data_IF_364697965868
#
_entry.id   IF_364697965868
#
_cell.length_a   1.000
_cell.length_b   1.000
_cell.length_c   1.000
_cell.angle_alpha   90.00
_cell.angle_beta   90.00
_cell.angle_gamma   90.00
#
_symmetry.space_group_name_H-M   'P 1'
#
loop_
_entity.id
_entity.type
_entity.pdbx_description
1 polymer ?
#
# COMPACT_ATOMS: atom_id res chain seq x y z
N UNK A 1 21.51 21.11 10.30
CA UNK A 1 21.29 21.59 10.93
C UNK A 1 20.64 20.21 11.81
N UNK A 2 20.64 19.95 12.93
CA UNK A 2 20.09 18.77 13.21
C UNK A 2 19.06 19.46 14.81
N UNK A 3 17.90 19.83 13.96
CA UNK A 3 16.51 19.80 14.70
C UNK A 3 16.52 19.02 15.95
N UNK A 4 16.58 20.21 17.35
CA UNK A 4 16.56 19.54 18.55
C UNK A 4 15.75 18.60 19.31
N UNK A 5 16.40 18.00 19.52
CA UNK A 5 15.58 16.36 20.06
C UNK A 5 14.98 17.02 20.98
N UNK A 6 13.20 16.56 20.89
CA UNK A 6 12.30 16.82 22.45
C UNK A 6 12.99 14.95 23.34
N UNK A 7 13.11 16.14 24.26
CA UNK A 7 13.57 14.87 25.63
C UNK A 7 12.04 14.64 25.92
N UNK A 8 11.47 13.90 25.93
CA UNK A 8 10.23 12.86 26.29
C UNK A 8 10.44 12.70 28.10
N UNK A 9 9.69 13.65 28.66
CA UNK A 9 9.19 13.46 30.21
C UNK A 9 9.16 11.77 30.37
N UNK A 10 10.46 11.30 31.27
CA UNK A 10 9.90 9.88 31.23
C UNK A 10 8.97 9.95 32.31
N UNK A 11 7.41 9.35 31.78
CA UNK A 11 5.98 8.60 32.30
C UNK A 11 6.91 7.77 33.35
N UNK A 12 5.75 7.81 34.48
CA UNK A 12 5.68 6.78 35.78
C UNK A 12 5.05 5.85 34.51
N UNK A 13 5.36 4.41 34.67
CA UNK A 13 4.78 3.15 34.42
C UNK A 13 3.24 3.10 34.91
N UNK A 14 2.36 2.89 34.61
CA UNK A 14 1.32 2.69 35.13
C UNK A 14 0.57 1.48 34.86
N UNK A 15 1.53 0.22 34.01
CA UNK A 15 1.31 -0.76 34.36
C UNK A 15 2.70 -1.67 33.91
N UNK A 16 2.21 -2.86 33.59
CA UNK A 16 3.29 -3.64 33.08
C UNK A 16 3.68 -3.82 31.60
N UNK A 17 2.52 -3.00 30.95
CA UNK A 17 2.88 -2.73 29.55
C UNK A 17 3.86 -1.73 29.52
N UNK A 18 3.54 -0.62 30.36
CA UNK A 18 3.99 0.79 29.90
C UNK A 18 5.83 0.56 30.30
N UNK A 19 5.75 -0.49 31.12
CA UNK A 19 7.24 -0.72 31.51
C UNK A 19 7.77 -1.40 30.42
N UNK A 20 7.38 -2.40 29.73
CA UNK A 20 7.21 -3.00 28.86
C UNK A 20 7.81 -2.21 27.15
N UNK A 21 7.02 -0.91 27.48
CA UNK A 21 7.31 0.08 25.95
C UNK A 21 8.61 0.91 26.20
N UNK A 22 8.76 1.28 27.71
CA UNK A 22 9.90 2.49 28.72
C UNK A 22 10.94 1.42 28.31
N UNK A 23 11.40 0.05 28.61
CA UNK A 23 12.51 -1.02 28.20
C UNK A 23 12.82 -0.85 27.07
N UNK A 24 11.81 -0.75 25.62
CA UNK A 24 11.89 -1.09 24.60
C UNK A 24 12.57 0.27 24.02
N UNK A 25 12.16 1.39 24.37
CA UNK A 25 12.63 2.93 23.73
C UNK A 25 13.99 3.24 23.91
N UNK A 26 14.10 3.01 25.60
CA UNK A 26 15.13 2.29 25.84
C UNK A 26 16.63 1.62 25.18
N UNK A 27 16.35 -0.05 25.08
CA UNK A 27 17.13 -0.90 24.45
C UNK A 27 17.25 -0.14 23.02
N UNK A 28 16.04 0.89 22.08
CA UNK A 28 16.36 0.58 20.97
C UNK A 28 16.37 1.91 20.55
N UNK A 29 16.28 2.71 21.22
CA UNK A 29 16.57 3.99 20.94
C UNK A 29 15.76 4.44 19.75
N UNK A 30 14.13 4.30 20.66
CA UNK A 30 12.89 4.83 19.29
C UNK A 30 12.87 5.61 19.55
N UNK A 31 12.70 6.51 17.81
CA UNK A 31 12.26 7.85 17.73
C UNK A 31 10.29 7.83 17.54
N UNK A 32 10.23 9.07 17.81
CA UNK A 32 8.74 9.09 17.61
C UNK A 32 8.83 10.26 16.52
N UNK A 33 8.22 10.28 15.42
CA UNK A 33 8.25 11.24 14.43
C UNK A 33 6.45 11.03 13.89
N UNK A 34 5.97 11.80 14.41
CA UNK A 34 4.44 12.34 13.59
C UNK A 34 4.08 12.10 12.22
N UNK A 35 5.30 12.66 11.46
CA UNK A 35 4.51 12.50 10.20
C UNK A 35 4.85 11.23 9.19
N UNK A 36 5.36 10.13 9.74
CA UNK A 36 5.19 8.42 9.76
C UNK A 36 3.59 7.92 10.55
N UNK A 37 3.32 8.72 10.90
CA UNK A 37 1.70 8.70 11.39
C UNK A 37 0.77 8.71 10.70
N UNK A 38 0.56 9.55 9.73
CA UNK A 38 -0.07 10.09 8.46
C UNK A 38 0.37 8.43 7.26
N UNK A 39 1.18 8.75 7.46
CA UNK A 39 1.96 7.84 5.98
C UNK A 39 1.77 6.25 5.93
N UNK A 40 1.75 5.37 7.47
CA UNK A 40 1.68 4.15 7.49
C UNK A 40 0.04 3.89 6.72
N UNK A 41 -1.10 4.90 6.80
CA UNK A 41 -2.80 4.77 6.61
C UNK A 41 -2.67 5.00 5.06
N UNK A 42 -3.43 4.25 4.07
CA UNK A 42 -3.68 3.87 3.03
C UNK A 42 -4.47 4.83 2.59
N UNK A 43 -5.48 5.48 3.87
CA UNK A 43 -6.31 6.16 3.02
C UNK A 43 -6.51 7.32 2.27
N UNK A 44 -4.90 8.31 3.08
CA UNK A 44 -5.04 9.58 2.79
C UNK A 44 -4.66 9.53 1.43
N UNK A 45 -4.29 8.29 0.80
CA UNK A 45 -3.64 7.84 -0.57
C UNK A 45 -4.52 7.50 -1.90
N UNK A 46 -5.43 7.12 -1.14
CA UNK A 46 -6.45 6.48 -2.70
C UNK A 46 -6.83 6.87 -3.72
N UNK A 47 -6.55 8.14 -3.55
CA UNK A 47 -6.78 9.03 -5.02
C UNK A 47 -5.69 9.40 -5.42
N UNK A 48 -4.43 8.88 -5.15
CA UNK A 48 -3.04 8.89 -6.24
C UNK A 48 -2.97 7.94 -7.04
N UNK A 49 -2.22 8.55 -8.41
CA UNK A 49 -2.46 7.27 -9.68
C UNK A 49 -1.70 6.26 -8.83
N UNK A 50 -2.62 5.52 -9.62
CA UNK A 50 -1.77 3.41 -9.77
C UNK A 50 -2.52 3.22 -8.26
N UNK A 51 -2.20 3.76 -7.15
CA UNK A 51 -3.21 3.31 -5.65
C UNK A 51 -4.36 3.53 -5.88
N UNK A 52 -5.54 4.63 -6.50
CA UNK A 52 -6.94 4.41 -6.60
C UNK A 52 -7.61 3.39 -7.77
N UNK A 53 -6.35 2.45 -8.56
CA UNK A 53 -7.30 1.76 -9.14
C UNK A 53 -8.10 0.42 -8.38
N UNK A 54 -7.19 0.15 -7.00
CA UNK A 54 -7.87 -0.85 -6.13
C UNK A 54 -7.45 -0.29 -4.32
N UNK A 55 -8.28 0.04 -3.89
CA UNK A 55 -8.16 0.21 -2.69
C UNK A 55 -7.97 -1.17 -1.84
N UNK A 56 -6.37 -1.00 -1.32
CA UNK A 56 -5.75 -2.20 -0.47
C UNK A 56 -6.10 -1.62 1.12
N UNK A 57 -6.68 -2.00 2.01
CA UNK A 57 -6.87 -1.96 3.31
C UNK A 57 -5.85 -1.95 4.29
N UNK A 58 -4.91 -3.02 3.92
CA UNK A 58 -3.35 -3.27 4.44
C UNK A 58 -2.53 -2.74 3.68
N UNK A 59 -2.66 -1.91 2.86
CA UNK A 59 -1.63 -0.87 2.71
C UNK A 59 -1.47 0.53 2.87
N UNK A 60 0.13 0.56 2.68
CA UNK A 60 0.75 2.14 3.47
C UNK A 60 0.93 2.92 2.03
N UNK A 61 1.45 4.00 2.40
CA UNK A 61 1.70 5.44 1.17
C UNK A 61 3.15 4.93 1.13
N UNK A 62 3.18 5.06 -0.77
CA UNK A 62 4.35 5.18 -1.43
C UNK A 62 5.42 5.94 -0.81
N UNK A 63 5.05 6.87 -0.39
CA UNK A 63 5.47 8.28 0.61
C UNK A 63 6.20 7.88 1.53
N UNK A 64 5.58 6.85 2.40
CA UNK A 64 6.19 6.13 3.93
C UNK A 64 7.38 5.14 2.94
N UNK A 65 7.50 5.27 1.75
CA UNK A 65 8.82 4.26 1.43
C UNK A 65 9.57 5.21 0.69
N UNK A 66 9.30 5.84 0.38
CA UNK A 66 10.32 7.12 0.10
C UNK A 66 10.88 7.99 1.00
N UNK A 67 9.90 8.55 2.07
CA UNK A 67 10.58 8.78 3.19
C UNK A 67 11.47 7.88 3.40
N UNK A 68 11.58 6.84 3.82
CA UNK A 68 12.54 5.90 4.57
C UNK A 68 13.89 5.55 3.54
N UNK A 69 13.62 5.65 2.09
CA UNK A 69 14.38 5.37 1.33
C UNK A 69 15.79 7.28 1.85
N UNK A 70 14.62 7.92 1.88
CA UNK A 70 15.57 9.73 2.05
C UNK A 70 16.04 9.15 3.53
N UNK A 71 15.46 8.56 4.68
CA UNK A 71 16.35 7.95 6.26
C UNK A 71 17.59 7.76 5.73
N UNK A 72 17.45 6.49 5.13
CA UNK A 72 18.93 5.57 5.26
C UNK A 72 19.69 6.07 3.42
N UNK A 73 19.30 7.32 2.95
CA UNK A 73 20.66 8.09 2.54
C UNK A 73 20.89 6.83 1.17
N UNK A 74 19.35 6.72 0.33
CA UNK A 74 19.93 5.24 -0.24
C UNK A 74 20.61 5.76 -1.77
N UNK A 75 21.59 5.24 -2.35
CA UNK A 75 22.00 5.73 -3.76
C UNK A 75 20.77 4.59 -4.67
N UNK A 76 20.06 5.34 -5.34
CA UNK A 76 19.85 4.66 -6.53
C UNK A 76 20.19 3.95 -7.30
N UNK A 77 21.31 4.13 -7.67
CA UNK A 77 22.41 3.19 -8.69
C UNK A 77 22.79 1.65 -7.93
N UNK A 78 22.95 1.85 -6.69
CA UNK A 78 23.40 0.83 -5.96
C UNK A 78 22.32 -0.18 -5.10
N UNK A 79 21.00 0.22 -4.94
CA UNK A 79 20.34 0.38 -3.65
C UNK A 79 19.55 -1.17 -4.43
N UNK A 80 19.10 -1.98 -3.90
CA UNK A 80 18.31 -3.20 -4.09
C UNK A 80 17.33 -3.26 -2.87
N UNK A 81 15.67 -3.09 -3.41
CA UNK A 81 14.95 -2.96 -2.00
C UNK A 81 14.33 -4.86 -2.79
N UNK A 82 14.06 -5.38 -1.14
CA UNK A 82 13.48 -6.45 -1.47
C UNK A 82 12.18 -6.57 -0.18
N UNK A 83 11.05 -6.44 -0.95
CA UNK A 83 9.73 -6.54 -0.10
C UNK A 83 9.18 -8.45 0.13
N UNK A 84 9.18 -9.09 1.03
CA UNK A 84 8.50 -10.29 0.88
C UNK A 84 7.25 -10.11 1.12
N UNK A 85 6.50 -9.09 1.09
CA UNK A 85 5.17 -9.32 1.63
C UNK A 85 4.23 -7.56 0.51
N UNK A 86 4.96 -7.83 -0.63
CA UNK A 86 4.62 -6.62 -1.55
C UNK A 86 3.25 -6.36 -1.53
N UNK A 87 2.03 -7.42 -1.54
CA UNK A 87 0.70 -7.06 -1.54
C UNK A 87 0.41 -6.01 -2.76
N UNK A 88 -0.34 -5.03 -2.44
CA UNK A 88 -1.08 -4.23 -3.89
C UNK A 88 0.55 -3.73 -4.81
N UNK A 89 1.79 -3.69 -4.33
CA UNK A 89 2.92 -2.97 -4.65
C UNK A 89 3.68 -1.45 -4.45
N UNK A 90 3.16 -1.26 -3.42
CA UNK A 90 3.56 0.20 -2.77
C UNK A 90 4.79 0.70 -2.53
N UNK A 91 5.44 -0.45 -2.26
CA UNK A 91 7.14 -0.58 -1.99
C UNK A 91 7.38 -0.41 -3.81
N UNK A 92 6.96 -1.64 -4.21
CA UNK A 92 7.57 -1.64 -5.81
C UNK A 92 6.96 0.13 -6.91
N UNK A 93 6.50 0.49 -6.32
CA UNK A 93 5.61 1.60 -7.29
C UNK A 93 6.41 2.73 -7.15
N UNK A 94 6.87 2.89 -5.31
CA UNK A 94 7.74 3.74 -4.42
C UNK A 94 9.11 3.62 -5.16
N UNK A 95 9.77 2.38 -5.58
CA UNK A 95 11.38 2.16 -5.62
C UNK A 95 11.28 2.51 -7.61
N UNK A 96 9.94 2.29 -7.84
CA UNK A 96 10.18 2.95 -9.48
C UNK A 96 10.26 4.36 -9.52
N UNK A 97 9.19 4.92 -8.65
CA UNK A 97 9.48 6.55 -9.18
C UNK A 97 11.03 7.13 -8.26
N UNK A 98 11.18 6.30 -7.40
CA UNK A 98 12.64 6.95 -7.28
C UNK A 98 13.97 6.39 -7.82
N UNK A 99 14.01 5.75 -8.90
CA UNK A 99 14.64 4.90 -9.95
C UNK A 99 15.80 3.99 -9.17
N UNK A 100 14.72 3.43 -7.91
CA UNK A 100 15.77 2.20 -7.47
C UNK A 100 15.20 0.37 -7.68
N UNK A 101 16.00 -0.13 -7.89
CA UNK A 101 15.95 -0.95 -8.07
C UNK A 101 14.86 -2.19 -6.98
N UNK A 102 13.79 -3.01 -7.40
CA UNK A 102 13.29 -3.68 -6.23
C UNK A 102 12.89 -5.08 -6.78
N UNK A 103 12.33 -5.89 -6.01
CA UNK A 103 12.22 -7.30 -5.94
C UNK A 103 11.00 -7.32 -4.87
N UNK A 104 9.68 -7.92 -5.38
CA UNK A 104 8.96 -8.17 -4.70
C UNK A 104 8.44 -9.49 -4.72
N UNK A 105 7.71 -10.48 -3.28
CA UNK A 105 7.00 -11.27 -3.61
C UNK A 105 5.36 -11.44 -3.23
N UNK A 106 4.48 -11.41 -3.67
CA UNK A 106 3.11 -12.06 -3.41
C UNK A 106 2.72 -13.15 -4.01
N UNK A 107 1.86 -14.04 -2.51
CA UNK A 107 1.02 -14.99 -2.72
C UNK A 107 -0.05 -15.07 -3.08
N UNK A 108 -0.67 -13.72 -3.40
CA UNK A 108 -2.18 -13.86 -3.55
C UNK A 108 -2.43 -13.26 -4.73
N UNK A 109 -2.63 -13.99 -5.79
CA UNK A 109 -2.84 -14.04 -6.99
C UNK A 109 -3.52 -12.52 -7.83
N UNK A 110 -4.59 -12.11 -7.42
CA UNK A 110 -5.05 -11.00 -6.97
C UNK A 110 -3.69 -9.56 -6.88
N UNK A 111 -3.65 -9.68 -5.72
CA UNK A 111 -2.34 -8.53 -5.26
C UNK A 111 -1.05 -8.62 -6.33
N UNK A 112 -0.78 -10.08 -6.46
CA UNK A 112 0.49 -9.92 -7.20
C UNK A 112 -0.40 -9.01 -8.78
N UNK A 113 -1.16 -9.71 -9.67
CA UNK A 113 -1.53 -9.02 -11.06
C UNK A 113 -1.94 -7.16 -10.32
N UNK A 114 -1.77 -6.78 -9.56
CA UNK A 114 -2.08 -5.61 -8.44
C UNK A 114 -0.72 -4.72 -9.06
N UNK A 115 -0.01 -5.58 -8.55
CA UNK A 115 1.61 -5.19 -8.24
C UNK A 115 2.25 -4.90 -9.15
N UNK A 116 1.73 -6.14 -10.28
CA UNK A 116 2.53 -6.23 -11.21
C UNK A 116 2.02 -5.32 -12.53
N UNK A 117 0.63 -4.78 -12.29
CA UNK A 117 -0.37 -4.18 -13.20
C UNK A 117 0.14 -2.25 -13.07
N UNK A 118 0.87 -2.28 -12.30
CA UNK A 118 1.01 -0.78 -11.36
C UNK A 118 2.23 -0.51 -11.94
N UNK A 119 2.91 -1.48 -11.69
CA UNK A 119 5.01 -1.51 -12.07
C UNK A 119 5.31 -1.90 -13.55
N UNK A 120 4.48 -1.70 -13.90
CA UNK A 120 5.06 -2.46 -15.63
C UNK A 120 4.97 -1.23 -16.68
N UNK A 121 5.53 -1.41 -17.56
CA UNK A 121 5.91 -0.11 -18.86
C UNK A 121 4.83 -0.36 -19.24
N UNK A 122 4.16 0.66 -19.72
CA UNK A 122 3.21 0.89 -21.25
C UNK A 122 3.80 1.66 -21.95
N UNK A 123 3.91 0.89 -23.30
CA UNK A 123 4.31 1.99 -24.44
C UNK A 123 2.77 2.95 -24.89
N UNK A 124 3.24 4.07 -25.58
CA UNK A 124 2.48 5.35 -25.65
C UNK A 124 0.98 4.23 -26.72
N UNK A 125 1.65 2.98 -27.44
CA UNK A 125 0.27 2.66 -28.28
C UNK A 125 -0.89 1.88 -27.61
N UNK A 126 -0.18 1.09 -26.28
CA UNK A 126 -1.12 0.78 -25.26
C UNK A 126 -1.92 1.84 -24.93
N UNK A 127 -1.44 2.82 -24.77
CA UNK A 127 -2.27 4.34 -23.75
C UNK A 127 -3.27 4.43 -24.63
N UNK A 128 -2.80 4.83 -25.71
CA UNK A 128 -3.79 5.34 -26.63
C UNK A 128 -4.51 4.04 -27.20
N UNK A 129 -4.38 3.34 -27.30
CA UNK A 129 -5.55 1.63 -27.20
C UNK A 129 -6.30 1.57 -25.99
N UNK A 130 -6.15 1.83 -24.79
CA UNK A 130 -6.79 2.07 -23.83
C UNK A 130 -7.93 3.18 -23.32
N UNK A 131 -7.36 4.16 -24.22
CA UNK A 131 -8.01 5.32 -24.31
C UNK A 131 -9.33 5.49 -25.29
N UNK A 132 -9.03 4.21 -26.00
CA UNK A 132 -10.32 4.00 -27.32
C UNK A 132 -11.19 3.05 -26.85
N UNK A 133 -10.94 2.24 -25.42
CA UNK A 133 -11.60 1.13 -24.99
C UNK A 133 -12.71 1.76 -24.68
N UNK A 134 -13.95 1.17 -24.47
CA UNK A 134 -15.43 1.15 -24.23
C UNK A 134 -15.77 -0.05 -23.36
N UNK A 135 -15.85 0.43 -21.92
CA UNK A 135 -16.34 -0.22 -21.42
C UNK A 135 -17.28 -1.25 -21.72
N UNK A 136 -18.10 -2.02 -22.04
CA UNK A 136 -18.93 -2.40 -22.28
C UNK A 136 -20.53 -2.28 -21.13
N UNK A 137 -21.52 -2.07 -21.50
CA UNK A 137 -22.77 -2.05 -20.87
C UNK A 137 -22.87 -3.06 -20.16
N UNK A 138 -22.76 -2.62 -18.48
CA UNK A 138 -22.86 -3.82 -17.58
C UNK A 138 -24.09 -3.89 -17.60
N UNK A 139 -25.24 -3.42 -17.92
CA UNK A 139 -26.51 -4.13 -17.77
C UNK A 139 -27.07 -4.71 -18.89
N UNK A 140 -26.13 -5.16 -19.92
CA UNK A 140 -26.25 -6.12 -20.59
C UNK A 140 -25.83 -7.56 -20.10
N UNK A 141 -24.99 -7.08 -19.39
CA UNK A 141 -24.61 -9.02 -19.13
C UNK A 141 -25.32 -9.31 -17.77
N UNK A 142 -25.61 -10.82 -18.94
CA UNK A 142 -26.86 -11.49 -17.97
C UNK A 142 -25.50 -12.07 -16.93
N UNK A 143 -25.98 -12.80 -15.59
CA UNK A 143 -25.12 -12.86 -15.06
C UNK A 143 -24.46 -13.91 -15.30
N UNK A 144 -23.24 -13.99 -15.08
CA UNK A 144 -22.00 -14.87 -15.35
C UNK A 144 -22.05 -16.43 -14.67
N UNK A 145 -22.77 -15.98 -13.24
CA UNK A 145 -22.22 -16.86 -11.73
C UNK A 145 -23.73 -17.74 -11.97
N UNK A 146 -23.09 -19.05 -11.42
CA UNK A 146 -24.47 -19.74 -11.20
C UNK A 146 -25.06 -19.73 -9.87
N UNK A 147 -26.17 -20.41 -9.48
CA UNK A 147 -26.87 -19.96 -8.47
C UNK A 147 -26.07 -20.57 -7.52
N UNK A 148 -24.97 -21.31 -6.95
CA UNK A 148 -24.11 -21.62 -5.88
C UNK A 148 -23.71 -20.56 -5.16
N UNK A 149 -22.59 -19.73 -6.51
CA UNK A 149 -21.80 -18.47 -6.32
C UNK A 149 -22.49 -17.25 -6.13
N UNK A 150 -23.38 -17.07 -6.78
CA UNK A 150 -24.73 -16.35 -6.08
C UNK A 150 -24.99 -16.17 -4.60
N UNK A 151 -25.56 -17.66 -4.15
CA UNK A 151 -25.33 -17.66 -2.76
C UNK A 151 -24.44 -17.43 -1.76
N UNK A 152 -23.05 -17.46 -2.19
CA UNK A 152 -22.33 -17.42 -1.67
C UNK A 152 -21.86 -15.30 -1.81
N UNK A 153 -22.46 -15.04 -2.55
CA UNK A 153 -21.64 -13.84 -2.48
C UNK A 153 -23.01 -13.00 -1.99
N UNK A 154 -24.44 -13.31 -1.65
CA UNK A 154 -25.64 -13.02 -1.02
C UNK A 154 -25.12 -13.16 0.74
N UNK A 155 -23.99 -13.84 0.85
CA UNK A 155 -23.89 -14.25 1.97
C UNK A 155 -22.75 -12.92 2.59
N UNK A 156 -22.15 -12.67 1.58
CA UNK A 156 -21.01 -11.61 2.33
C UNK A 156 -21.40 -10.43 2.08
N UNK A 157 -22.67 -9.76 1.20
CA UNK A 157 -22.60 -8.72 0.77
C UNK A 157 -24.33 -8.33 1.16
N UNK A 158 -24.43 -7.31 1.55
CA UNK A 158 -25.95 -7.18 1.04
C UNK A 158 -26.53 -6.83 -0.02
N UNK A 159 -27.76 -7.17 -0.07
CA UNK A 159 -28.84 -6.60 -1.49
C UNK A 159 -28.40 -5.58 -2.10
N UNK A 160 -28.59 -4.64 -1.05
CA UNK A 160 -28.27 -3.22 -1.93
C UNK A 160 -27.01 -2.87 -2.74
N UNK A 161 -25.55 -3.23 -1.90
CA UNK A 161 -24.63 -3.76 -2.77
C UNK A 161 -24.20 -4.36 -3.48
N UNK A 162 -25.29 -6.13 -3.51
CA UNK A 162 -25.53 -6.36 -4.84
C UNK A 162 -25.82 -6.06 -6.06
N UNK A 163 -26.60 -5.05 -5.81
CA UNK A 163 -27.35 -4.48 -7.65
C UNK A 163 -26.16 -2.99 -7.54
N UNK A 164 -25.50 -2.82 -7.27
CA UNK A 164 -24.09 -2.20 -7.69
C UNK A 164 -22.79 -2.88 -8.30
N UNK A 165 -22.74 -4.13 -8.21
CA UNK A 165 -21.74 -5.11 -9.01
C UNK A 165 -22.57 -5.78 -9.68
#
# INVERSE_FOLDING_TARGET
MLNSIEVKEKKTPSSNLDELYIHFDEKFNLRTDEKFASLVNFSLHKDLPFQRWHYYQEGYSPELVSEIFNYLDLDPKTAMIFDPFTGSGSTLVSAQNNGVNAIGIELNPFSFFMAKAKTNYYSSDVIKLCEKFKLPDFREIKNVYDDYELSMIERLYSKENLTKI
#
